data_IF_090106961585
#
_entry.id   IF_090106961585
#
_cell.length_a   1.000
_cell.length_b   1.000
_cell.length_c   1.000
_cell.angle_alpha   90.00
_cell.angle_beta   90.00
_cell.angle_gamma   90.00
#
_symmetry.space_group_name_H-M   'P 1'
#
loop_
_entity.id
_entity.type
_entity.pdbx_description
1 polymer ?
#
# COMPACT_ATOMS: atom_id res chain seq x y z
N UNK A 1 -21.73 -72.01 -44.14
CA UNK A 1 -20.30 -71.29 -45.14
C UNK A 1 -19.81 -69.91 -44.04
N UNK A 2 -18.83 -69.53 -44.41
CA UNK A 2 -18.26 -69.08 -43.12
C UNK A 2 -18.56 -66.98 -43.46
N UNK A 3 -19.23 -66.70 -42.65
CA UNK A 3 -18.61 -65.34 -42.40
C UNK A 3 -17.60 -65.04 -41.65
N UNK A 4 -16.96 -63.76 -42.28
CA UNK A 4 -15.50 -63.20 -41.24
C UNK A 4 -15.87 -62.21 -40.79
N UNK A 5 -15.33 -62.09 -39.56
CA UNK A 5 -15.59 -60.72 -38.25
C UNK A 5 -15.12 -60.18 -38.70
N UNK A 6 -14.93 -58.97 -38.97
CA UNK A 6 -13.95 -57.64 -38.78
C UNK A 6 -13.66 -57.29 -37.59
N UNK A 7 -13.21 -57.55 -36.33
CA UNK A 7 -12.87 -56.80 -35.23
C UNK A 7 -12.12 -55.42 -35.59
N UNK A 8 -12.84 -54.56 -35.23
CA UNK A 8 -12.06 -53.00 -35.39
C UNK A 8 -11.18 -52.85 -34.21
N UNK A 9 -10.05 -52.66 -34.34
CA UNK A 9 -9.03 -52.33 -33.55
C UNK A 9 -9.27 -50.86 -33.22
N UNK A 10 -10.29 -50.39 -31.90
CA UNK A 10 -9.85 -49.13 -31.94
C UNK A 10 -8.70 -48.63 -30.42
N UNK A 11 -7.96 -48.74 -31.61
CA UNK A 11 -6.61 -47.42 -30.95
C UNK A 11 -6.78 -46.61 -30.05
N UNK A 12 -7.67 -47.05 -28.77
CA UNK A 12 -7.18 -45.79 -27.30
C UNK A 12 -5.74 -45.01 -27.34
N UNK A 13 -5.58 -44.04 -27.54
CA UNK A 13 -3.97 -43.31 -27.47
C UNK A 13 -4.37 -43.15 -26.12
N UNK A 14 -4.04 -44.24 -25.54
CA UNK A 14 -3.61 -43.70 -23.96
C UNK A 14 -2.30 -42.69 -24.16
N UNK A 15 -2.68 -41.53 -23.65
CA UNK A 15 -2.19 -40.19 -23.40
C UNK A 15 -0.94 -40.58 -22.15
N UNK A 16 0.03 -40.51 -22.50
CA UNK A 16 1.17 -41.34 -21.27
C UNK A 16 1.22 -40.48 -20.39
N UNK A 17 1.04 -40.81 -19.25
CA UNK A 17 1.51 -39.67 -17.97
C UNK A 17 2.26 -39.19 -18.26
N UNK A 18 2.69 -38.15 -18.35
CA UNK A 18 4.02 -37.44 -18.27
C UNK A 18 4.76 -37.37 -17.49
N UNK A 19 6.11 -37.83 -17.05
CA UNK A 19 6.42 -37.89 -15.93
C UNK A 19 6.73 -36.75 -15.39
N UNK A 20 6.31 -37.04 -13.89
CA UNK A 20 6.47 -35.87 -13.00
C UNK A 20 7.60 -34.90 -12.95
N UNK A 21 8.35 -35.24 -13.36
CA UNK A 21 9.49 -34.28 -13.49
C UNK A 21 9.29 -33.27 -14.86
N UNK A 22 8.80 -33.39 -15.77
CA UNK A 22 8.63 -32.92 -16.96
C UNK A 22 7.31 -32.02 -16.89
N UNK A 23 6.51 -32.33 -15.68
CA UNK A 23 5.62 -31.62 -15.23
C UNK A 23 6.08 -30.33 -14.54
N UNK A 24 6.73 -30.75 -13.63
CA UNK A 24 6.95 -29.53 -12.17
C UNK A 24 8.28 -28.92 -13.25
N UNK A 25 8.65 -29.33 -14.12
CA UNK A 25 9.58 -28.40 -15.44
C UNK A 25 8.73 -27.07 -15.83
N UNK A 26 7.75 -28.03 -16.42
CA UNK A 26 6.46 -26.55 -17.46
C UNK A 26 5.89 -26.11 -16.24
N UNK A 27 5.54 -26.50 -14.89
CA UNK A 27 4.94 -25.17 -13.93
C UNK A 27 6.21 -24.29 -13.72
N UNK A 28 7.13 -24.70 -12.84
CA UNK A 28 7.76 -23.85 -13.24
C UNK A 28 8.49 -22.66 -14.26
N UNK A 29 8.36 -23.03 -15.43
CA UNK A 29 8.47 -22.27 -16.45
C UNK A 29 7.50 -21.42 -16.76
N UNK A 30 6.13 -21.89 -16.60
CA UNK A 30 5.29 -20.85 -16.54
C UNK A 30 4.90 -19.74 -15.32
N UNK A 31 5.48 -20.06 -14.12
CA UNK A 31 5.89 -19.49 -13.12
C UNK A 31 6.86 -18.40 -13.40
N UNK A 32 7.78 -18.57 -13.64
CA UNK A 32 8.77 -17.63 -14.69
C UNK A 32 8.35 -16.73 -15.51
N UNK A 33 7.21 -16.80 -16.31
CA UNK A 33 6.49 -15.95 -17.12
C UNK A 33 5.87 -15.31 -16.33
N UNK A 34 5.16 -15.61 -15.49
CA UNK A 34 4.06 -15.15 -14.42
C UNK A 34 4.96 -13.97 -13.70
N UNK A 35 5.95 -14.52 -13.10
CA UNK A 35 7.43 -13.97 -12.56
C UNK A 35 7.24 -12.12 -13.12
N UNK A 36 7.72 -13.13 -14.51
CA UNK A 36 8.65 -11.87 -15.49
C UNK A 36 7.31 -10.85 -15.76
N UNK A 37 6.06 -10.95 -16.39
CA UNK A 37 5.35 -10.32 -16.49
C UNK A 37 4.40 -9.15 -15.27
N UNK A 38 4.30 -10.10 -14.29
CA UNK A 38 3.30 -9.79 -13.52
C UNK A 38 4.03 -9.19 -11.70
N UNK A 39 5.60 -9.25 -11.73
CA UNK A 39 5.78 -9.34 -10.34
C UNK A 39 5.63 -7.61 -9.94
N UNK A 40 6.16 -6.74 -10.73
CA UNK A 40 6.23 -5.55 -10.43
C UNK A 40 4.51 -5.15 -10.01
N UNK A 41 3.65 -5.40 -10.76
CA UNK A 41 2.57 -4.82 -10.78
C UNK A 41 1.72 -5.48 -9.42
N UNK A 42 2.00 -6.90 -9.14
CA UNK A 42 1.91 -7.59 -7.52
C UNK A 42 2.23 -6.88 -6.27
N UNK A 43 4.06 -6.24 -6.51
CA UNK A 43 5.04 -5.36 -5.61
C UNK A 43 4.35 -4.14 -5.74
N UNK A 44 3.67 -3.60 -6.39
CA UNK A 44 2.98 -1.99 -6.24
C UNK A 44 1.61 -2.52 -5.60
N UNK A 45 0.79 -3.35 -6.05
CA UNK A 45 -0.45 -3.36 -5.19
C UNK A 45 -0.04 -4.00 -3.23
N UNK A 46 0.94 -4.78 -3.31
CA UNK A 46 1.24 -5.15 -1.33
C UNK A 46 1.59 -4.33 -1.51
N UNK A 47 2.89 -3.49 -1.99
CA UNK A 47 3.41 -1.96 -1.25
C UNK A 47 2.11 -0.82 -0.89
N UNK A 48 1.03 -0.96 -1.38
CA UNK A 48 -0.05 0.07 -1.04
C UNK A 48 -1.16 -0.38 -0.28
N UNK A 49 -0.92 -1.38 -0.20
CA UNK A 49 -1.72 -2.42 0.79
C UNK A 49 -1.42 -2.51 2.48
N UNK A 50 0.03 -2.43 2.36
CA UNK A 50 0.91 -2.79 3.96
C UNK A 50 1.74 -1.80 4.24
N UNK A 51 2.02 -0.39 2.99
CA UNK A 51 3.06 0.63 3.63
C UNK A 51 4.57 0.00 4.18
N UNK A 52 5.08 -0.48 3.32
CA UNK A 52 6.14 -0.99 3.99
C UNK A 52 6.83 -1.83 2.80
N UNK A 53 7.99 -1.32 1.78
CA UNK A 53 8.63 -1.99 0.94
C UNK A 53 8.94 -3.43 1.07
N UNK A 54 10.02 -3.35 2.52
CA UNK A 54 10.76 -4.58 2.73
C UNK A 54 9.51 -5.72 2.67
N UNK A 55 8.64 -5.33 3.42
CA UNK A 55 7.32 -6.66 3.63
C UNK A 55 6.91 -6.58 2.21
N UNK A 56 6.36 -5.47 1.70
CA UNK A 56 5.54 -5.66 0.30
C UNK A 56 6.97 -6.87 -0.54
N UNK A 57 8.03 -6.61 -0.72
CA UNK A 57 8.68 -7.33 -1.62
C UNK A 57 8.81 -8.82 -0.81
N UNK A 58 8.48 -9.00 0.27
CA UNK A 58 8.46 -10.46 1.21
C UNK A 58 7.23 -11.21 0.66
N UNK A 59 6.32 -10.22 1.09
CA UNK A 59 4.72 -11.12 0.33
C UNK A 59 4.69 -10.97 -1.30
N UNK A 60 5.61 -10.24 -1.64
CA UNK A 60 5.46 -10.59 -3.34
C UNK A 60 6.12 -12.01 -3.63
N UNK A 61 7.24 -12.00 -2.95
CA UNK A 61 7.72 -13.58 -3.34
C UNK A 61 6.96 -14.68 -2.48
N UNK A 62 6.54 -14.03 -1.44
CA UNK A 62 5.19 -15.29 -0.94
C UNK A 62 4.21 -15.65 -1.69
N UNK A 63 3.68 -14.51 -2.84
CA UNK A 63 2.73 -14.91 -3.50
C UNK A 63 3.22 -15.74 -4.59
N UNK A 64 4.29 -15.59 -5.37
CA UNK A 64 4.65 -16.22 -6.13
C UNK A 64 5.06 -17.73 -5.46
N UNK A 65 5.61 -17.75 -4.45
CA UNK A 65 5.65 -19.25 -3.86
C UNK A 65 4.28 -20.09 -3.79
N UNK A 66 3.24 -19.51 -3.09
CA UNK A 66 1.94 -19.89 -3.07
C UNK A 66 1.35 -19.94 -4.95
N UNK A 67 1.86 -19.04 -5.59
CA UNK A 67 1.45 -19.22 -6.88
C UNK A 67 2.35 -20.90 -7.50
N UNK A 68 2.97 -20.50 -7.43
CA UNK A 68 3.50 -22.32 -7.77
C UNK A 68 3.04 -24.02 -7.59
N UNK A 69 3.04 -23.40 -5.82
CA UNK A 69 2.40 -24.64 -5.31
C UNK A 69 0.97 -24.78 -5.57
N UNK A 70 -0.25 -23.67 -6.22
CA UNK A 70 -1.17 -24.01 -6.26
C UNK A 70 -1.55 -23.58 -7.66
N UNK A 71 -0.53 -24.29 -8.16
CA UNK A 71 -0.82 -24.00 -10.02
C UNK A 71 -1.58 -24.61 -10.67
N UNK A 72 -1.91 -25.66 -10.52
CA UNK A 72 -3.00 -26.54 -10.45
C UNK A 72 -4.09 -26.11 -10.37
N UNK A 73 -4.60 -25.02 -9.56
CA UNK A 73 -5.96 -23.82 -9.36
C UNK A 73 -6.07 -22.91 -10.18
N UNK A 74 -4.95 -22.46 -11.21
CA UNK A 74 -5.36 -21.98 -12.27
C UNK A 74 -5.82 -22.74 -13.35
N UNK A 75 -7.58 -22.27 -13.29
CA UNK A 75 -7.74 -23.09 -14.91
C UNK A 75 -7.63 -22.69 -15.93
N UNK A 76 -7.63 -21.34 -16.44
CA UNK A 76 -7.74 -20.61 -17.69
C UNK A 76 -6.45 -19.53 -17.74
N UNK A 77 -5.15 -19.91 -18.51
CA UNK A 77 -4.26 -18.63 -18.62
C UNK A 77 -4.51 -17.48 -18.80
N UNK A 78 -5.79 -17.19 -19.03
CA UNK A 78 -6.59 -15.92 -19.64
C UNK A 78 -6.87 -15.09 -18.02
N UNK A 79 -7.09 -15.69 -17.24
CA UNK A 79 -7.60 -15.45 -15.71
C UNK A 79 -6.57 -15.25 -14.88
N UNK A 80 -4.88 -15.73 -15.02
CA UNK A 80 -3.79 -16.03 -14.41
C UNK A 80 -3.63 -14.17 -13.82
N UNK A 81 -3.66 -13.20 -14.39
CA UNK A 81 -3.62 -12.22 -13.58
C UNK A 81 -4.23 -12.21 -12.35
N UNK A 82 -6.14 -12.26 -12.93
CA UNK A 82 -6.65 -12.35 -11.43
C UNK A 82 -6.46 -12.94 -10.49
N UNK A 83 -6.08 -14.24 -11.20
CA UNK A 83 -5.84 -15.14 -9.94
C UNK A 83 -4.48 -14.99 -9.22
N UNK A 84 -3.44 -14.26 -9.69
CA UNK A 84 -2.21 -13.64 -8.88
C UNK A 84 -2.81 -12.42 -7.88
N UNK A 85 -3.46 -12.20 -8.30
CA UNK A 85 -4.29 -10.94 -7.34
C UNK A 85 -5.30 -11.49 -6.28
N UNK A 86 -5.90 -12.87 -6.23
CA UNK A 86 -6.12 -13.32 -5.27
C UNK A 86 -5.49 -13.86 -4.09
N UNK A 87 -4.18 -14.40 -5.26
CA UNK A 87 -3.34 -15.25 -3.89
C UNK A 87 -2.42 -13.76 -2.82
N UNK A 88 -2.32 -12.68 -3.68
CA UNK A 88 -1.69 -11.52 -3.22
C UNK A 88 -2.55 -10.69 -1.95
N UNK A 89 -3.96 -10.98 -2.25
CA UNK A 89 -4.56 -10.51 -1.33
C UNK A 89 -4.98 -11.07 -0.35
N UNK A 90 -5.26 -12.55 -0.17
CA UNK A 90 -4.85 -13.60 0.95
C UNK A 90 -3.74 -13.11 1.82
N UNK A 91 -2.44 -12.88 0.92
CA UNK A 91 -1.33 -12.85 1.57
C UNK A 91 -1.53 -11.33 2.36
N UNK A 92 -1.94 -10.51 1.58
CA UNK A 92 -1.81 -8.99 2.56
C UNK A 92 -2.79 -9.41 3.55
N UNK A 93 -3.70 -9.62 3.80
CA UNK A 93 -5.08 -9.57 4.39
C UNK A 93 -4.46 -10.50 5.68
N UNK A 94 -3.62 -11.43 5.30
CA UNK A 94 -3.32 -12.41 6.43
C UNK A 94 -2.14 -12.13 7.07
N UNK A 95 -1.36 -11.36 6.40
CA UNK A 95 -0.29 -10.08 7.22
C UNK A 95 -0.63 -8.98 8.03
N UNK A 96 -1.39 -8.55 7.70
CA UNK A 96 -1.92 -7.44 8.30
C UNK A 96 -2.79 -7.60 9.26
N UNK A 97 -3.71 -9.12 9.69
CA UNK A 97 -4.62 -9.89 10.90
C UNK A 97 -3.36 -10.05 11.58
N UNK A 98 -2.47 -10.75 11.38
CA UNK A 98 -1.90 -11.16 12.31
C UNK A 98 -0.64 -10.22 13.10
N UNK A 99 -0.35 -9.37 11.69
CA UNK A 99 0.48 -7.88 12.48
C UNK A 99 -0.33 -7.41 13.88
N UNK A 100 -1.95 -7.22 13.43
CA UNK A 100 -3.01 -6.74 14.48
C UNK A 100 -2.88 -7.39 15.66
N UNK A 101 -2.61 -9.12 15.62
CA UNK A 101 -2.83 -9.83 16.81
C UNK A 101 -1.48 -9.02 17.81
N UNK A 102 -0.21 -9.28 17.16
CA UNK A 102 0.85 -9.51 17.80
C UNK A 102 0.94 -8.18 18.34
N UNK A 103 0.15 -6.90 18.41
CA UNK A 103 0.24 -5.43 18.80
C UNK A 103 -0.91 -5.20 19.72
N UNK A 104 -1.27 -6.82 19.64
CA UNK A 104 -2.62 -6.09 21.15
C UNK A 104 -1.78 -7.07 22.21
N UNK A 105 -0.83 -8.06 21.93
CA UNK A 105 -0.09 -9.01 23.02
C UNK A 105 0.93 -7.74 23.62
N UNK A 106 1.25 -7.45 25.05
CA UNK A 106 2.36 -6.69 25.44
C UNK A 106 3.61 -7.15 24.92
N UNK A 107 4.20 -7.00 24.02
CA UNK A 107 5.46 -7.42 23.69
C UNK A 107 6.50 -6.11 24.06
N UNK A 108 7.75 -6.43 25.00
CA UNK A 108 8.50 -5.46 25.29
C UNK A 108 10.05 -5.09 24.22
N UNK A 109 9.53 -5.77 23.09
CA UNK A 109 10.31 -5.62 22.01
C UNK A 109 10.53 -4.19 20.85
N UNK A 110 11.02 -3.81 20.52
CA UNK A 110 11.06 -2.45 19.72
C UNK A 110 10.10 -3.31 18.59
N UNK A 111 9.44 -2.01 18.29
CA UNK A 111 8.71 -2.25 16.77
C UNK A 111 8.90 -1.42 15.79
N UNK A 112 10.03 -1.65 15.05
CA UNK A 112 10.57 -1.16 14.08
C UNK A 112 9.80 -0.60 13.32
N UNK A 113 8.84 0.49 13.65
CA UNK A 113 8.51 1.38 12.39
C UNK A 113 9.48 1.27 11.20
N UNK A 114 9.04 0.52 10.36
CA UNK A 114 10.17 0.72 9.06
C UNK A 114 9.56 1.99 8.30
N UNK A 115 11.03 3.22 8.13
CA UNK A 115 11.09 4.29 7.53
C UNK A 115 10.32 3.96 6.08
N UNK A 116 9.60 4.69 5.07
CA UNK A 116 9.33 4.79 4.04
C UNK A 116 10.17 4.24 3.16
N UNK A 117 10.30 3.38 2.52
CA UNK A 117 12.02 3.03 1.52
C UNK A 117 11.68 3.77 0.12
N UNK A 118 12.63 4.46 -0.25
CA UNK A 118 12.74 5.34 -1.51
C UNK A 118 12.09 5.28 -2.75
N UNK A 119 11.40 3.87 -2.87
CA UNK A 119 10.72 3.14 -3.56
C UNK A 119 9.42 3.09 -3.73
N UNK A 120 9.03 3.01 -1.87
CA UNK A 120 7.78 3.70 -1.35
C UNK A 120 7.37 4.86 -2.05
N UNK A 121 8.34 5.96 -1.78
CA UNK A 121 8.27 7.03 -2.46
C UNK A 121 8.06 7.27 -3.77
N UNK A 122 8.74 6.42 -4.27
CA UNK A 122 8.86 6.76 -5.98
C UNK A 122 7.19 6.08 -6.63
N UNK A 123 6.87 4.97 -6.02
CA UNK A 123 5.54 4.04 -6.94
C UNK A 123 4.61 5.06 -6.13
N UNK A 124 4.92 5.65 -4.68
CA UNK A 124 3.44 6.86 -4.56
C UNK A 124 3.95 7.90 -5.10
N UNK A 125 4.77 8.45 -5.98
CA UNK A 125 4.69 9.52 -6.45
C UNK A 125 3.47 10.05 -7.85
N UNK A 126 2.74 9.11 -7.55
CA UNK A 126 1.43 9.30 -8.60
C UNK A 126 -0.03 9.78 -7.88
N UNK A 127 0.08 9.34 -6.36
CA UNK A 127 -0.91 9.66 -5.56
C UNK A 127 -0.43 10.75 -4.87
N UNK A 128 -0.78 11.67 -4.37
CA UNK A 128 -1.01 12.70 -3.11
C UNK A 128 -1.22 12.68 -1.98
N UNK A 129 0.34 13.24 -0.99
CA UNK A 129 0.09 12.84 0.23
C UNK A 129 -0.92 12.45 1.36
N UNK A 130 -2.25 13.58 0.66
CA UNK A 130 -3.39 13.50 1.22
C UNK A 130 -4.26 11.71 1.17
N UNK A 131 -4.10 11.25 -0.39
CA UNK A 131 -4.50 10.50 -1.02
C UNK A 131 -4.04 9.45 -0.07
N UNK A 132 -2.48 8.86 0.13
CA UNK A 132 -1.68 7.95 0.71
C UNK A 132 -2.45 7.97 2.76
N UNK A 133 -2.59 8.96 2.94
CA UNK A 133 -3.01 9.16 3.82
C UNK A 133 -4.63 8.55 4.28
N UNK A 134 -5.46 8.89 3.36
CA UNK A 134 -6.86 8.48 3.27
C UNK A 134 -6.73 6.82 3.23
N UNK A 135 -6.14 6.42 2.12
CA UNK A 135 -5.82 5.26 1.85
C UNK A 135 -5.51 4.34 3.01
N UNK A 136 -4.74 4.59 3.54
CA UNK A 136 -4.03 4.04 5.13
C UNK A 136 -5.48 3.96 6.06
N UNK A 137 -6.27 4.79 6.34
CA UNK A 137 -7.20 4.84 7.19
C UNK A 137 -8.22 3.89 7.07
N UNK A 138 -8.88 3.76 6.01
CA UNK A 138 -9.48 2.62 5.20
C UNK A 138 -9.47 1.30 5.65
N UNK A 139 -10.41 0.64 5.59
CA UNK A 139 -11.09 -0.76 6.39
C UNK A 139 -10.09 -1.62 5.38
N UNK A 140 -9.42 -2.84 5.54
CA UNK A 140 -8.15 -3.43 4.53
C UNK A 140 -9.30 -3.96 3.39
N UNK A 141 -10.21 -4.42 3.86
CA UNK A 141 -10.80 -5.04 2.28
C UNK A 141 -11.30 -4.19 1.43
N UNK A 142 -11.73 -2.83 1.88
CA UNK A 142 -12.46 -1.96 1.62
C UNK A 142 -11.09 -1.11 0.26
N UNK A 143 -9.76 -0.50 0.84
CA UNK A 143 -8.54 -0.38 0.56
C UNK A 143 -8.45 -1.16 -0.56
N UNK A 144 -7.95 -2.53 -0.36
CA UNK A 144 -7.81 -4.13 -1.35
C UNK A 144 -8.93 -3.64 -2.86
N UNK A 145 -10.57 -3.78 -2.30
CA UNK A 145 -11.25 -3.36 -3.89
C UNK A 145 -11.03 -2.01 -4.56
N UNK A 146 -10.25 -1.24 -4.07
CA UNK A 146 -10.27 0.16 -4.30
C UNK A 146 -9.07 -0.27 -5.38
N UNK A 147 -7.89 -0.68 -4.97
CA UNK A 147 -6.48 -0.51 -5.59
C UNK A 147 -6.78 -1.44 -6.86
N UNK A 148 -7.32 -2.78 -6.12
CA UNK A 148 -7.70 -3.41 -7.58
C UNK A 148 -8.66 -3.12 -8.48
N UNK A 149 -9.66 -2.34 -8.36
CA UNK A 149 -10.55 -1.54 -9.67
C UNK A 149 -9.61 -0.35 -10.29
N UNK A 150 -9.37 0.66 -9.55
CA UNK A 150 -9.11 1.77 -9.74
C UNK A 150 -7.58 2.16 -10.63
N UNK A 151 -6.23 1.27 -9.80
CA UNK A 151 -4.88 1.51 -10.45
C UNK A 151 -4.52 -0.03 -10.81
N UNK A 152 -5.28 -1.08 -10.76
CA UNK A 152 -4.89 -1.80 -11.20
C UNK A 152 -6.12 -2.70 -12.42
N UNK A 153 -7.08 -1.66 -12.97
CA UNK A 153 -7.77 -1.84 -13.90
C UNK A 153 -8.69 -3.18 -13.66
N UNK A 154 -9.07 -4.30 -13.02
CA UNK A 154 -9.57 -4.96 -12.64
C UNK A 154 -11.14 -4.93 -13.03
N UNK A 155 -11.73 -5.37 -14.01
CA UNK A 155 -12.56 -6.01 -14.61
C UNK A 155 -13.77 -6.29 -13.16
N UNK A 156 -15.19 -5.82 -13.46
CA UNK A 156 -15.77 -6.30 -12.18
C UNK A 156 -15.75 -8.13 -11.97
N UNK A 157 -15.83 -8.86 -12.87
CA UNK A 157 -15.79 -10.11 -12.94
C UNK A 157 -14.10 -10.38 -12.12
N UNK A 158 -13.14 -9.94 -13.01
CA UNK A 158 -11.99 -10.34 -12.55
C UNK A 158 -11.52 -9.70 -11.05
N UNK A 159 -12.51 -8.27 -10.48
CA UNK A 159 -12.11 -8.05 -9.05
C UNK A 159 -13.21 -9.06 -8.23
N UNK A 160 -14.17 -9.34 -9.08
CA UNK A 160 -14.76 -10.93 -8.00
C UNK A 160 -13.74 -12.06 -7.19
N UNK A 161 -13.18 -12.52 -8.66
CA UNK A 161 -12.16 -13.08 -8.72
C UNK A 161 -10.89 -13.28 -7.64
N UNK A 162 -10.49 -11.79 -7.43
CA UNK A 162 -9.40 -11.81 -6.84
C UNK A 162 -9.95 -11.35 -5.78
N UNK A 163 -11.10 -10.91 -5.35
CA UNK A 163 -11.01 -10.52 -3.81
C UNK A 163 -12.08 -11.87 -3.63
N UNK A 164 -12.26 -12.92 -4.08
CA UNK A 164 -12.80 -14.46 -3.59
C UNK A 164 -14.23 -14.69 -3.12
N UNK A 165 -15.00 -13.45 -3.68
CA UNK A 165 -16.08 -12.71 -3.58
C UNK A 165 -17.20 -12.98 -4.46
N UNK A 166 -18.36 -13.24 -4.59
CA UNK A 166 -19.54 -13.01 -5.53
C UNK A 166 -19.38 -11.62 -6.35
N UNK A 167 -19.63 -11.60 -7.94
CA UNK A 167 -19.57 -10.29 -8.14
C UNK A 167 -20.62 -9.09 -7.58
N UNK A 168 -21.60 -9.52 -7.01
CA UNK A 168 -22.52 -8.52 -6.61
C UNK A 168 -21.95 -8.28 -5.27
N UNK A 169 -21.10 -9.15 -4.76
CA UNK A 169 -20.57 -8.57 -3.18
C UNK A 169 -19.38 -7.32 -3.33
N UNK A 170 -18.62 -7.47 -4.65
CA UNK A 170 -17.62 -7.19 -5.26
C UNK A 170 -18.19 -5.57 -5.71
N UNK A 171 -18.79 -5.74 -6.10
CA UNK A 171 -19.81 -4.19 -6.69
C UNK A 171 -20.36 -3.46 -5.41
N UNK A 172 -20.54 -4.41 -4.11
CA UNK A 172 -21.58 -3.39 -3.11
C UNK A 172 -20.00 -3.67 -2.08
N UNK A 173 -18.36 -4.19 -1.91
CA UNK A 173 -17.41 -3.94 -1.42
C UNK A 173 -16.97 -2.43 -2.11
N UNK A 174 -16.97 -2.37 -3.39
CA UNK A 174 -16.92 -1.26 -4.37
C UNK A 174 -16.86 0.23 -4.25
N UNK A 175 -18.67 0.05 -4.06
CA UNK A 175 -19.35 1.18 -3.77
C UNK A 175 -19.25 1.55 -2.72
N UNK A 176 -18.87 0.50 -1.29
CA UNK A 176 -18.85 1.42 -0.08
C UNK A 176 -17.13 1.98 0.14
N UNK A 177 -16.24 1.18 -0.83
CA UNK A 177 -14.93 1.63 -0.66
C UNK A 177 -14.86 3.12 -1.22
N UNK A 178 -15.48 3.20 -1.87
CA UNK A 178 -15.35 4.98 -2.85
C UNK A 178 -15.88 5.76 -1.82
N UNK A 179 -16.90 5.50 -0.96
CA UNK A 179 -17.58 6.26 -0.18
C UNK A 179 -16.45 6.66 1.15
N UNK A 180 -16.33 5.16 1.87
CA UNK A 180 -15.00 5.22 2.93
C UNK A 180 -13.32 6.33 2.13
N UNK A 181 -13.84 6.31 1.20
CA UNK A 181 -12.24 7.20 0.56
C UNK A 181 -12.75 8.38 0.28
N UNK A 182 -13.77 8.91 -0.01
CA UNK A 182 -14.52 10.56 -0.14
C UNK A 182 -14.16 10.87 1.33
N UNK A 183 -14.95 10.07 2.45
CA UNK A 183 -15.13 10.32 3.65
C UNK A 183 -13.67 10.51 4.40
N UNK A 184 -12.91 9.66 3.94
CA UNK A 184 -11.28 9.56 4.24
C UNK A 184 -10.28 10.87 3.90
N UNK A 185 -10.77 11.22 2.50
CA UNK A 185 -10.24 12.53 2.08
C UNK A 185 -10.71 13.71 2.54
N UNK A 186 -12.06 13.99 2.75
CA UNK A 186 -13.01 15.41 3.57
C UNK A 186 -11.95 15.23 4.69
N UNK A 187 -12.26 14.22 5.45
CA UNK A 187 -10.98 14.39 7.24
C UNK A 187 -9.90 14.89 7.10
N UNK A 188 -9.13 14.54 6.03
CA UNK A 188 -7.79 15.08 5.35
C UNK A 188 -7.43 16.07 5.34
N UNK A 189 -8.21 16.78 4.34
CA UNK A 189 -8.60 18.34 3.86
C UNK A 189 -8.56 18.84 5.42
N UNK A 190 -9.42 18.43 6.13
CA UNK A 190 -9.97 19.47 7.22
C UNK A 190 -9.13 19.39 8.30
N UNK A 191 -7.87 18.00 8.57
CA UNK A 191 -6.83 18.63 9.13
C UNK A 191 -5.50 19.24 8.74
N UNK A 192 -5.84 19.34 7.15
CA UNK A 192 -4.41 19.86 6.52
C UNK A 192 -4.91 21.35 6.95
N UNK A 193 -5.90 22.19 6.80
CA UNK A 193 -6.43 22.87 7.21
C UNK A 193 -6.34 23.75 8.53
N UNK A 194 -7.13 22.81 9.76
CA UNK A 194 -6.15 22.78 10.96
C UNK A 194 -5.22 23.25 10.78
N UNK A 195 -4.23 22.49 10.76
CA UNK A 195 -2.55 22.42 10.46
C UNK A 195 -2.31 23.68 10.04
N UNK A 196 -2.70 24.32 8.94
CA UNK A 196 -2.35 25.91 8.16
C UNK A 196 -2.34 26.79 9.30
N UNK A 197 -3.67 26.59 9.44
CA UNK A 197 -4.31 27.87 10.60
C UNK A 197 -2.94 27.61 11.91
N UNK A 198 -3.48 26.81 12.50
CA UNK A 198 -2.38 26.60 13.94
C UNK A 198 -0.82 27.10 13.57
N UNK A 199 -0.32 26.67 12.29
CA UNK A 199 0.75 27.08 11.43
C UNK A 199 1.02 28.67 11.38
N UNK A 200 0.06 29.48 10.57
CA UNK A 200 0.26 30.93 10.57
C UNK A 200 0.12 30.72 12.08
N UNK A 201 -0.83 30.66 13.41
CA UNK A 201 -1.00 31.22 14.02
C UNK A 201 0.32 31.92 14.40
N UNK A 202 1.09 30.45 15.14
CA UNK A 202 2.45 30.32 15.29
C UNK A 202 3.07 31.13 14.47
N UNK A 203 3.05 31.35 13.68
CA UNK A 203 4.29 31.90 12.56
C UNK A 203 4.01 33.66 13.71
N UNK A 204 2.83 34.32 13.57
CA UNK A 204 2.20 35.53 13.64
C UNK A 204 2.31 35.45 15.23
N UNK A 205 2.44 34.92 16.42
CA UNK A 205 3.05 34.90 17.51
C UNK A 205 4.53 35.19 17.65
N UNK A 206 4.90 34.71 16.93
CA UNK A 206 6.47 34.67 16.72
C UNK A 206 6.98 36.25 16.44
N UNK A 207 6.17 36.87 15.55
CA UNK A 207 6.98 38.23 14.40
C UNK A 207 6.32 38.63 15.90
N UNK A 208 5.30 39.31 16.75
CA UNK A 208 4.20 40.12 17.75
C UNK A 208 5.81 39.96 18.73
N UNK A 209 6.09 38.63 19.29
CA UNK A 209 7.37 38.46 20.40
C UNK A 209 8.69 39.40 19.76
N UNK A 210 9.01 38.61 18.28
CA UNK A 210 10.19 39.58 17.84
C UNK A 210 9.90 41.34 18.16
N UNK A 211 8.92 41.99 17.66
CA UNK A 211 8.65 43.48 16.88
C UNK A 211 8.32 43.90 19.15
N UNK A 212 8.18 42.99 19.47
CA UNK A 212 8.39 43.68 21.27
C UNK A 212 9.76 43.54 22.21
N UNK A 213 10.65 42.74 21.14
CA UNK A 213 11.93 42.54 22.17
C UNK A 213 12.16 43.94 21.34
N UNK A 214 12.50 44.02 20.40
CA UNK A 214 13.19 44.99 19.56
C UNK A 214 12.45 46.49 19.55
N UNK A 215 11.54 46.48 20.41
CA UNK A 215 11.17 48.44 20.93
C UNK A 215 11.63 48.30 22.36
N UNK A 216 11.96 47.20 22.97
CA UNK A 216 12.25 46.96 24.31
C UNK A 216 13.96 47.41 24.33
N UNK A 217 14.68 46.75 23.25
CA UNK A 217 16.21 47.21 23.24
C UNK A 217 16.54 48.77 22.91
N UNK A 218 15.50 49.36 21.85
CA UNK A 218 15.53 50.82 21.41
C UNK A 218 14.95 51.91 22.37
N UNK A 219 14.76 51.55 23.56
CA UNK A 219 14.33 52.41 24.71
C UNK A 219 15.11 52.77 25.68
N UNK A 220 16.42 51.88 25.65
CA UNK A 220 17.05 51.68 26.71
C UNK A 220 18.11 53.26 26.39
N UNK A 221 18.43 53.40 25.25
CA UNK A 221 19.57 54.09 25.20
C UNK A 221 19.66 55.52 25.49
N UNK A 222 18.29 55.91 26.16
CA UNK A 222 18.37 58.03 26.34
C UNK A 222 18.69 58.44 27.72
N UNK A 223 19.42 57.85 28.54
CA UNK A 223 19.27 58.75 29.78
C UNK A 223 20.52 58.05 30.18
N UNK A 224 21.81 58.47 29.68
CA UNK A 224 22.96 58.69 30.79
C UNK A 224 23.80 59.91 29.75
N UNK A 225 23.24 60.83 29.74
CA UNK A 225 24.74 62.14 30.03
C UNK A 225 24.25 63.50 29.81
N UNK A 226 23.89 63.54 31.37
CA UNK A 226 24.61 65.23 32.03
C UNK A 226 24.53 65.14 33.29
N UNK A 227 25.75 65.12 34.09
CA UNK A 227 26.04 65.16 35.57
C UNK A 227 27.05 65.02 35.64
N UNK A 228 27.66 66.06 34.67
CA UNK A 228 29.25 66.34 35.09
C UNK A 228 29.91 67.59 34.94
N UNK A 229 29.43 68.60 35.49
CA UNK A 229 29.94 70.03 35.54
C UNK A 229 29.71 70.91 36.82
N UNK A 230 30.51 70.79 37.31
CA UNK A 230 30.06 71.91 38.70
C UNK A 230 31.19 71.89 39.88
N UNK A 231 32.41 71.86 39.94
CA UNK A 231 33.23 72.38 41.09
C UNK A 231 34.58 73.16 40.98
N UNK A 232 34.28 74.20 40.36
CA UNK A 232 35.48 75.53 40.29
C UNK A 232 35.77 75.57 41.60
N UNK A 233 36.81 75.83 42.03
CA UNK A 233 37.48 76.92 42.79
C UNK A 233 37.22 77.83 44.11
N UNK A 234 37.68 77.41 45.02
CA UNK A 234 38.48 78.57 46.01
C UNK A 234 39.43 78.26 46.72
N UNK A 235 40.49 78.53 46.89
CA UNK A 235 41.16 79.15 48.48
C UNK A 235 42.30 78.15 48.62
#
# INVERSE_FOLDING_TARGET
MYAAETTGEIAIKRSMPMSEPMAEESVRTKIEELFALHNGEIYAYLLRMVRDGELAADLTQDTFVKAYRRFDTLQEPEHARAWLYQIAHRVALDDIRHRRIIRMVPWTGESRGAAPSAEHLFLDARLSGPMQRALGRMPERQRSALLLAELQDLTGLELAAALGVSHVAARALLTRARESLRQALAAERERDAVAEAAAAARAGASTASSAQRSLRSSGGSGLRANDQHDRGDRS
#
